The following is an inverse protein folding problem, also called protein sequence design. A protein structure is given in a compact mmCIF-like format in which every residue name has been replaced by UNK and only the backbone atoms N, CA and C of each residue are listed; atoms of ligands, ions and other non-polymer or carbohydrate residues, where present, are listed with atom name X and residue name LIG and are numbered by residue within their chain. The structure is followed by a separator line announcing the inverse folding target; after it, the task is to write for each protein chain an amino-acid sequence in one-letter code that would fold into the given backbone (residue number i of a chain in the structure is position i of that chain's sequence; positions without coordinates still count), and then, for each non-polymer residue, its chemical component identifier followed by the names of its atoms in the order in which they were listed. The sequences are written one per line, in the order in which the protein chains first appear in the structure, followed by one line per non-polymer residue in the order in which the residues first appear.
data_IF_995745572731
#
_entry.id   IF_995745572731
#
_cell.length_a   1.000
_cell.length_b   1.000
_cell.length_c   1.000
_cell.angle_alpha   90.00
_cell.angle_beta   90.00
_cell.angle_gamma   90.00
#
_symmetry.space_group_name_H-M   'P 1'
#
loop_
_entity.id
_entity.type
_entity.pdbx_description
1 polymer ?
#
# COMPACT_ATOMS: atom_id res chain seq x y z
N UNK A 1 56.62 -16.46 63.80
CA UNK A 1 56.50 -15.45 62.87
C UNK A 1 56.89 -15.97 61.62
N UNK A 2 56.45 -15.90 60.08
CA UNK A 2 55.90 -15.07 59.38
C UNK A 2 56.77 -14.94 58.50
N UNK A 3 56.91 -15.97 57.13
CA UNK A 3 57.74 -15.51 55.98
C UNK A 3 56.50 -14.75 55.24
N UNK A 4 57.03 -13.63 54.25
CA UNK A 4 56.44 -12.98 53.22
C UNK A 4 57.17 -13.38 51.73
N UNK A 5 56.12 -13.93 51.21
CA UNK A 5 56.12 -14.43 49.95
C UNK A 5 55.98 -13.34 48.75
N UNK A 6 56.43 -13.47 47.63
CA UNK A 6 56.45 -12.46 46.67
C UNK A 6 55.63 -12.96 45.57
N UNK A 7 54.79 -12.04 45.32
CA UNK A 7 53.76 -12.82 44.32
C UNK A 7 53.33 -11.32 42.90
N UNK A 8 54.22 -11.70 41.99
CA UNK A 8 54.48 -11.05 40.59
C UNK A 8 53.29 -11.61 39.87
N UNK A 9 51.86 -10.98 39.65
CA UNK A 9 50.83 -11.29 38.47
C UNK A 9 50.99 -10.37 37.33
N UNK A 10 51.38 -10.81 36.69
CA UNK A 10 51.57 -10.36 35.44
C UNK A 10 50.31 -10.61 34.66
N UNK A 11 49.45 -9.19 33.81
CA UNK A 11 47.92 -9.21 33.53
C UNK A 11 48.37 -9.09 31.78
N UNK A 12 47.40 -10.43 31.24
CA UNK A 12 47.70 -10.17 30.10
C UNK A 12 46.47 -10.43 29.29
N UNK A 13 46.12 -8.75 29.22
CA UNK A 13 45.27 -8.45 27.84
C UNK A 13 44.95 -8.94 26.63
N UNK A 14 43.82 -9.90 26.63
CA UNK A 14 43.29 -10.76 25.75
C UNK A 14 42.07 -9.47 24.92
N UNK A 15 42.66 -8.55 23.65
CA UNK A 15 41.75 -7.98 23.00
C UNK A 15 41.43 -9.24 21.94
N UNK A 16 39.81 -9.07 22.08
CA UNK A 16 39.07 -9.98 21.84
C UNK A 16 38.56 -8.85 20.37
N UNK A 17 39.17 -9.38 18.96
CA UNK A 17 38.54 -8.70 17.67
C UNK A 17 37.28 -9.27 17.22
N UNK A 18 36.33 -8.71 17.81
CA UNK A 18 35.05 -9.20 17.37
C UNK A 18 34.68 -8.12 15.96
N UNK A 19 35.47 -9.44 15.15
CA UNK A 19 35.12 -9.19 13.65
C UNK A 19 33.27 -9.80 13.44
N UNK A 20 32.14 -9.16 13.53
CA UNK A 20 31.31 -9.34 13.64
C UNK A 20 30.86 -9.04 11.34
N UNK A 21 30.82 -10.67 11.29
CA UNK A 21 30.73 -10.96 9.89
C UNK A 21 29.18 -10.49 9.95
N UNK A 22 28.75 -9.42 9.74
CA UNK A 22 27.19 -9.31 9.47
C UNK A 22 26.89 -10.19 8.04
N UNK A 23 26.69 -11.02 8.20
CA UNK A 23 26.08 -11.97 7.11
C UNK A 23 25.04 -11.46 6.14
N UNK A 24 24.76 -10.80 5.23
CA UNK A 24 24.09 -10.28 4.50
C UNK A 24 22.68 -11.25 4.67
N UNK A 25 21.65 -10.30 4.90
CA UNK A 25 20.24 -11.77 5.18
C UNK A 25 19.86 -11.71 3.79
N UNK A 26 20.74 -13.12 2.84
CA UNK A 26 20.44 -12.98 1.57
C UNK A 26 19.22 -13.61 1.02
N UNK A 27 18.56 -13.41 1.70
CA UNK A 27 16.67 -13.94 1.82
C UNK A 27 15.85 -13.48 1.74
N UNK A 28 15.73 -12.13 2.10
CA UNK A 28 14.93 -11.21 2.68
C UNK A 28 14.83 -9.96 1.96
N UNK A 29 13.23 -9.91 1.34
CA UNK A 29 12.90 -8.42 0.67
C UNK A 29 11.91 -7.43 1.16
N UNK A 30 12.20 -6.36 1.70
CA UNK A 30 11.14 -5.66 2.44
C UNK A 30 10.53 -4.98 1.34
N UNK A 31 9.54 -4.64 1.37
CA UNK A 31 8.19 -4.21 0.60
C UNK A 31 7.39 -2.93 1.29
N UNK A 32 7.34 -2.02 0.74
CA UNK A 32 6.43 -1.12 0.85
C UNK A 32 5.48 -1.07 0.46
N UNK A 33 4.47 -1.66 0.79
CA UNK A 33 2.83 -1.66 -0.88
C UNK A 33 1.78 -1.10 -0.40
N UNK A 34 1.41 0.02 -1.25
CA UNK A 34 -0.10 0.31 -0.69
C UNK A 34 -1.11 -0.48 -0.13
N UNK A 35 -2.18 -0.55 0.87
CA UNK A 35 -2.97 -1.25 1.72
C UNK A 35 -3.78 -1.79 0.46
N UNK A 36 -4.19 -1.33 -0.51
CA UNK A 36 -4.75 -2.44 -1.70
C UNK A 36 -3.95 -3.17 -2.48
N UNK A 37 -3.10 -3.43 -1.77
CA UNK A 37 -2.18 -4.41 -2.61
C UNK A 37 -2.14 -5.82 -1.63
N UNK A 38 -2.43 -5.62 -0.57
CA UNK A 38 -2.06 -6.61 0.72
C UNK A 38 -2.69 -8.01 0.25
N UNK A 39 -3.34 -8.32 -0.30
CA UNK A 39 -4.00 -9.60 -0.80
C UNK A 39 -3.52 -10.53 -1.89
N UNK A 40 -3.14 -9.89 -2.56
CA UNK A 40 -2.37 -9.73 -4.13
C UNK A 40 -0.50 -9.96 -3.66
N UNK A 41 -0.32 -9.45 -2.71
CA UNK A 41 1.47 -9.33 -2.38
C UNK A 41 1.72 -10.35 -1.70
N UNK A 42 0.57 -10.92 -0.66
CA UNK A 42 0.26 -12.16 0.33
C UNK A 42 0.28 -13.68 -0.81
N UNK A 43 -0.28 -13.74 -1.44
CA UNK A 43 -0.57 -14.63 -2.85
C UNK A 43 1.14 -14.51 -3.48
N UNK A 44 1.45 -13.41 -4.01
CA UNK A 44 2.79 -13.42 -4.90
C UNK A 44 4.18 -13.89 -3.79
N UNK A 45 3.99 -13.27 -2.72
CA UNK A 45 4.91 -13.79 -1.85
C UNK A 45 5.04 -15.22 -1.29
N UNK A 46 4.04 -15.67 -0.81
CA UNK A 46 3.97 -17.01 -0.72
C UNK A 46 4.48 -17.62 -2.32
N UNK A 47 4.23 -17.68 -3.36
CA UNK A 47 4.52 -18.00 -4.69
C UNK A 47 6.00 -18.12 -4.86
N UNK A 48 6.11 -16.63 -5.11
CA UNK A 48 7.58 -16.74 -4.86
C UNK A 48 8.94 -17.09 -4.08
N UNK A 49 8.81 -17.72 -3.13
CA UNK A 49 9.02 -18.02 -1.49
C UNK A 49 8.87 -19.62 -2.13
N UNK A 50 8.15 -20.12 -2.68
CA UNK A 50 7.99 -21.49 -3.18
C UNK A 50 8.61 -22.37 -4.42
N UNK A 51 8.85 -20.92 -5.23
CA UNK A 51 10.19 -20.67 -6.44
C UNK A 51 10.90 -20.29 -6.19
N UNK A 52 11.17 -19.72 -5.81
CA UNK A 52 12.69 -18.88 -5.23
C UNK A 52 13.43 -19.33 -3.85
N UNK A 53 12.68 -19.57 -2.97
CA UNK A 53 13.21 -19.85 -1.73
C UNK A 53 13.74 -18.36 -0.83
N UNK A 54 13.08 -17.48 -1.43
CA UNK A 54 13.37 -16.16 -1.04
C UNK A 54 12.21 -15.64 -0.13
N UNK A 55 12.37 -15.39 0.48
CA UNK A 55 11.46 -14.58 2.09
C UNK A 55 11.31 -13.03 1.44
N UNK A 56 9.70 -12.68 1.32
CA UNK A 56 9.02 -11.43 0.87
C UNK A 56 8.50 -11.14 2.24
N UNK A 57 8.61 -9.83 2.66
CA UNK A 57 8.31 -9.27 3.78
C UNK A 57 7.33 -7.87 3.71
N UNK A 58 6.12 -7.95 3.52
CA UNK A 58 5.40 -6.18 2.75
C UNK A 58 4.94 -5.65 4.27
N UNK A 59 5.12 -4.65 4.42
CA UNK A 59 4.45 -3.70 4.65
C UNK A 59 3.65 -2.60 4.18
N UNK A 60 2.12 -3.16 4.62
CA UNK A 60 0.99 -2.09 4.09
C UNK A 60 0.30 -0.77 4.84
N UNK A 61 0.38 -0.53 3.82
CA UNK A 61 -0.27 1.32 4.28
C UNK A 61 -0.93 1.93 3.82
N UNK A 62 -1.31 3.51 3.75
CA UNK A 62 -1.32 4.12 2.98
C UNK A 62 -0.08 4.59 2.10
N UNK A 63 -0.09 4.77 0.74
CA UNK A 63 0.67 5.33 0.08
C UNK A 63 1.45 6.55 0.94
N UNK A 64 0.93 7.30 1.65
CA UNK A 64 1.35 8.84 2.08
C UNK A 64 2.21 8.49 3.27
N UNK A 65 1.65 7.52 3.87
CA UNK A 65 2.55 7.02 5.13
C UNK A 65 3.95 6.15 5.04
N UNK A 66 3.90 5.38 3.99
CA UNK A 66 4.65 4.57 3.20
C UNK A 66 5.92 5.43 3.01
N UNK A 67 5.44 6.37 2.33
CA UNK A 67 6.44 7.68 1.32
C UNK A 67 6.85 8.13 2.17
N UNK A 68 6.68 8.67 3.40
CA UNK A 68 7.01 9.73 4.24
C UNK A 68 8.35 8.62 5.33
N UNK A 69 7.46 7.16 5.31
CA UNK A 69 8.83 6.28 6.18
C UNK A 69 10.15 6.37 5.48
N UNK A 70 10.21 5.75 4.24
CA UNK A 70 11.01 5.73 3.15
C UNK A 70 12.36 7.14 3.20
N UNK A 71 10.84 8.25 3.14
CA UNK A 71 12.31 9.13 3.31
C UNK A 71 12.79 9.46 4.75
N UNK A 72 12.13 9.19 5.96
CA UNK A 72 12.74 8.95 7.31
C UNK A 72 13.84 7.74 7.43
N UNK A 73 14.21 7.15 5.89
CA UNK A 73 14.96 6.12 6.30
C UNK A 73 14.72 4.85 6.61
N UNK A 74 13.80 4.47 6.69
CA UNK A 74 12.69 3.15 6.81
C UNK A 74 13.66 1.70 5.79
N UNK A 75 14.11 0.40 6.17
CA UNK A 75 14.31 -0.17 5.34
C UNK A 75 13.59 -0.66 4.38
N UNK A 76 12.98 -0.21 3.73
CA UNK A 76 12.40 -0.99 2.45
C UNK A 76 13.14 -0.82 1.04
N UNK A 77 13.05 -1.98 0.77
CA UNK A 77 13.75 -2.07 -0.33
C UNK A 77 12.97 -1.92 -1.98
N UNK A 78 11.33 -2.40 -1.45
CA UNK A 78 10.76 -1.64 -2.72
C UNK A 78 9.41 -0.79 -2.45
N UNK A 79 9.13 0.34 -2.95
CA UNK A 79 8.05 1.10 -2.73
C UNK A 79 6.82 0.66 -4.29
N UNK A 80 5.66 0.44 -3.25
CA UNK A 80 4.38 0.19 -4.96
C UNK A 80 3.38 1.39 -3.92
N UNK A 81 3.62 2.57 -4.62
CA UNK A 81 2.39 4.01 -4.24
C UNK A 81 0.71 2.81 -5.06
N UNK A 82 0.00 3.72 -4.79
CA UNK A 82 -1.33 3.59 -5.48
C UNK A 82 -1.54 4.90 -6.31
N UNK A 83 -0.90 5.73 -6.11
CA UNK A 83 -0.71 7.03 -6.85
C UNK A 83 0.69 7.48 -7.59
N UNK A 84 1.00 7.93 -8.86
CA UNK A 84 2.14 8.77 -9.36
C UNK A 84 2.63 10.03 -8.08
N UNK A 85 1.81 10.55 -7.55
CA UNK A 85 2.34 11.56 -6.46
C UNK A 85 3.39 11.05 -5.60
N UNK A 86 2.96 10.57 -4.86
CA UNK A 86 3.56 9.98 -3.35
C UNK A 86 5.06 9.16 -4.04
N UNK A 87 4.52 8.88 -5.88
CA UNK A 87 6.12 8.07 -6.01
C UNK A 87 7.06 9.42 -6.76
N UNK A 88 6.19 10.33 -6.33
CA UNK A 88 7.35 12.06 -7.44
C UNK A 88 7.57 11.87 -6.14
N UNK A 89 6.63 12.23 -4.81
CA UNK A 89 7.43 12.82 -3.72
C UNK A 89 8.40 11.89 -3.14
N UNK A 90 8.56 10.66 -3.35
CA UNK A 90 10.00 9.74 -3.33
C UNK A 90 10.51 10.39 -4.10
N UNK A 91 10.68 10.10 -5.19
CA UNK A 91 11.53 10.84 -6.63
C UNK A 91 12.37 11.75 -5.64
N UNK A 92 11.92 12.93 -5.50
CA UNK A 92 11.80 14.67 -5.29
C UNK A 92 12.88 14.43 -4.09
N UNK A 93 12.92 13.60 -2.84
CA UNK A 93 13.17 13.36 -1.90
C UNK A 93 14.56 12.24 -2.06
N UNK A 94 14.93 11.97 -2.85
CA UNK A 94 15.69 11.39 -3.51
C UNK A 94 16.22 9.73 -2.93
N UNK A 95 14.80 9.60 -2.51
CA UNK A 95 14.25 8.26 -1.70
C UNK A 95 14.01 7.02 -2.22
N UNK A 96 14.19 7.14 -3.79
CA UNK A 96 14.14 5.36 -4.68
C UNK A 96 14.88 5.82 -5.83
N UNK A 97 15.01 4.80 -6.53
CA UNK A 97 15.79 4.95 -7.50
C UNK A 97 14.84 5.25 -9.07
N UNK A 98 15.14 6.90 -8.85
CA UNK A 98 13.87 6.82 -10.26
C UNK A 98 14.24 6.28 -11.50
N UNK A 99 15.61 5.63 -12.06
CA UNK A 99 15.52 4.85 -12.97
C UNK A 99 14.90 3.21 -12.85
N UNK A 100 14.41 3.08 -12.07
CA UNK A 100 13.75 1.98 -11.63
C UNK A 100 11.85 1.98 -11.77
N UNK A 101 12.10 3.24 -11.72
CA UNK A 101 10.32 3.51 -11.93
C UNK A 101 9.61 3.28 -12.97
N UNK A 102 8.43 2.06 -12.38
CA UNK A 102 7.66 1.75 -13.71
C UNK A 102 5.95 1.80 -12.73
N UNK A 103 5.78 2.21 -14.10
CA UNK A 103 4.01 2.07 -13.63
C UNK A 103 3.48 0.35 -13.95
N UNK A 104 3.14 -0.27 -12.77
CA UNK A 104 2.94 -1.52 -12.92
C UNK A 104 1.62 -1.75 -12.83
N UNK A 105 0.46 -1.27 -12.00
CA UNK A 105 -0.86 -1.71 -12.20
C UNK A 105 -1.41 -0.60 -12.55
N UNK A 106 -2.57 -1.01 -12.77
CA UNK A 106 -4.18 0.35 -12.66
C UNK A 106 -5.18 -0.55 -12.26
N UNK A 107 -6.02 0.44 -11.91
CA UNK A 107 -7.59 0.05 -10.76
C UNK A 107 -8.86 0.59 -11.24
N UNK A 108 -10.12 0.54 -10.50
CA UNK A 108 -10.65 1.35 -10.50
C UNK A 108 -11.52 2.20 -9.73
N UNK A 109 -12.04 3.06 -9.08
CA UNK A 109 -12.75 3.91 -8.45
C UNK A 109 -14.33 3.20 -8.10
N UNK A 110 -14.81 2.93 -6.95
CA UNK A 110 -16.27 2.42 -6.97
C UNK A 110 -16.19 2.66 -5.69
N UNK A 111 -18.06 2.62 -5.37
CA UNK A 111 -18.36 3.10 -4.36
C UNK A 111 -19.53 1.48 -3.94
N UNK A 112 -18.96 0.98 -2.25
CA UNK A 112 -19.18 -0.12 -2.11
C UNK A 112 -19.94 0.17 -1.23
N UNK A 113 -21.33 -0.70 -0.79
CA UNK A 113 -21.92 -0.82 0.48
C UNK A 113 -21.96 -2.39 1.13
N UNK A 114 -22.44 -2.24 2.39
CA UNK A 114 -22.22 -3.77 2.92
C UNK A 114 -22.51 -4.84 2.34
N UNK A 115 -22.52 -5.91 2.76
CA UNK A 115 -22.90 -7.11 2.01
C UNK A 115 -24.14 -7.17 1.65
N UNK A 116 -25.14 -6.84 3.43
CA UNK A 116 -26.18 -7.21 4.06
C UNK A 116 -27.42 -6.11 3.19
N UNK A 117 -26.44 -4.84 2.54
CA UNK A 117 -27.13 -3.79 2.30
C UNK A 117 -28.27 -4.20 1.14
N UNK A 118 -29.21 -3.31 1.52
CA UNK A 118 -30.89 -3.31 -0.12
C UNK A 118 -30.06 -2.48 -0.75
N UNK A 119 -29.12 -1.40 -0.55
CA UNK A 119 -28.62 -0.74 -2.09
C UNK A 119 -28.50 -1.25 -2.92
N UNK A 120 -29.34 -0.69 -4.12
CA UNK A 120 -29.01 -0.86 -5.30
C UNK A 120 -28.23 -0.81 -6.23
N UNK A 121 -27.92 -1.23 -6.78
CA UNK A 121 -26.73 -0.63 -8.36
C UNK A 121 -27.37 0.89 -8.62
N UNK A 122 -26.19 1.97 -8.75
CA UNK A 122 -27.22 3.19 -9.50
C UNK A 122 -25.89 3.65 -10.40
N UNK A 123 -26.24 4.41 -11.38
CA UNK A 123 -25.44 4.86 -11.43
C UNK A 123 -24.79 6.16 -11.57
N UNK A 124 -23.46 6.86 -11.08
CA UNK A 124 -23.14 7.87 -11.06
C UNK A 124 -22.87 9.23 -11.22
N UNK A 125 -23.76 10.33 -11.93
CA UNK A 125 -23.36 11.20 -12.46
C UNK A 125 -23.56 12.55 -11.45
N UNK A 126 -23.86 13.79 -11.97
CA UNK A 126 -23.98 15.06 -11.71
C UNK A 126 -24.82 15.40 -11.21
N UNK A 127 -26.23 14.41 -10.59
CA UNK A 127 -26.94 14.48 -10.20
C UNK A 127 -27.31 13.30 -9.11
N UNK A 128 -26.53 12.38 -9.00
CA UNK A 128 -26.35 11.49 -7.91
C UNK A 128 -26.83 12.16 -6.93
N UNK A 129 -28.31 11.99 -6.13
CA UNK A 129 -28.84 12.40 -4.79
C UNK A 129 -27.92 11.90 -3.41
N UNK A 130 -26.96 11.95 -3.34
CA UNK A 130 -25.31 11.26 -2.51
C UNK A 130 -26.17 11.24 -1.31
N UNK A 131 -26.83 12.44 -0.26
CA UNK A 131 -27.86 12.29 1.20
C UNK A 131 -28.48 11.39 1.04
N UNK A 132 -29.77 11.32 0.09
CA UNK A 132 -30.52 10.47 -0.43
C UNK A 132 -30.03 9.08 0.31
N UNK A 133 -28.56 8.63 -0.22
CA UNK A 133 -27.90 7.58 -0.52
C UNK A 133 -27.32 7.07 0.46
N UNK A 134 -26.97 8.30 1.62
CA UNK A 134 -26.32 8.19 2.75
C UNK A 134 -27.15 7.62 3.76
N UNK A 135 -28.35 7.70 3.74
CA UNK A 135 -29.11 7.81 4.63
C UNK A 135 -29.07 8.70 5.84
N UNK A 136 -28.62 9.88 6.03
CA UNK A 136 -27.80 10.26 7.70
C UNK A 136 -26.91 9.87 8.13
N UNK A 137 -26.21 8.75 7.55
CA UNK A 137 -24.83 7.91 7.49
C UNK A 137 -23.37 8.99 7.01
N UNK A 138 -22.39 8.48 7.55
CA UNK A 138 -20.94 8.69 6.55
C UNK A 138 -20.67 8.50 5.29
N UNK A 139 -19.89 8.99 5.00
CA UNK A 139 -19.15 8.82 3.51
C UNK A 139 -17.89 8.03 3.86
N UNK A 140 -17.88 6.32 4.57
CA UNK A 140 -16.26 6.04 4.34
C UNK A 140 -15.70 6.03 3.18
N UNK A 141 -14.08 6.46 3.21
CA UNK A 141 -13.13 6.93 2.29
C UNK A 141 -11.54 6.87 2.97
N UNK A 142 -10.63 6.54 2.06
CA UNK A 142 -9.55 6.97 3.08
C UNK A 142 -9.23 8.44 2.74
N UNK A 143 -8.02 9.29 3.99
CA UNK A 143 -8.04 11.02 4.05
C UNK A 143 -8.05 11.55 2.37
N UNK A 144 -8.84 12.42 2.15
CA UNK A 144 -8.68 12.82 1.22
C UNK A 144 -7.38 13.76 0.94
N UNK A 145 -7.01 14.15 2.00
CA UNK A 145 -5.73 15.33 2.35
C UNK A 145 -4.14 14.37 1.96
N UNK A 146 -4.22 12.97 1.79
CA UNK A 146 -3.16 12.46 1.92
C UNK A 146 -3.31 10.80 1.12
N UNK A 147 -4.05 10.08 1.48
CA UNK A 147 -4.59 8.85 1.09
C UNK A 147 -5.04 8.95 -0.29
N UNK A 148 -4.25 8.06 -1.57
CA UNK A 148 -4.35 8.31 -2.64
C UNK A 148 -5.90 7.92 -3.18
N UNK A 149 -6.59 6.39 -2.25
CA UNK A 149 -7.90 6.66 -2.70
C UNK A 149 -8.80 7.59 -2.19
N UNK A 150 -8.38 8.71 -0.90
CA UNK A 150 -9.17 9.90 -0.75
C UNK A 150 -8.77 10.81 -1.80
N UNK A 151 -7.97 11.24 -2.42
CA UNK A 151 -7.29 11.90 -3.25
C UNK A 151 -8.42 11.78 -4.66
N UNK A 152 -8.53 10.43 -5.10
CA UNK A 152 -9.38 9.92 -6.55
C UNK A 152 -10.54 10.58 -5.80
N UNK A 153 -10.87 9.79 -4.77
CA UNK A 153 -12.67 10.12 -4.51
C UNK A 153 -12.63 12.22 -4.34
N UNK A 154 -12.01 12.91 -3.52
CA UNK A 154 -12.34 14.20 -3.80
C UNK A 154 -12.16 14.44 -5.13
N UNK A 155 -11.21 14.38 -5.93
CA UNK A 155 -11.10 14.58 -7.76
C UNK A 155 -12.48 14.28 -8.10
N UNK A 156 -12.78 13.15 -8.23
CA UNK A 156 -13.90 12.35 -8.39
C UNK A 156 -15.47 13.38 -8.10
N UNK A 157 -15.45 13.59 -6.89
CA UNK A 157 -16.73 14.41 -6.23
C UNK A 157 -16.47 15.82 -6.79
N UNK A 158 -14.99 16.32 -6.71
CA UNK A 158 -15.26 17.80 -7.55
C UNK A 158 -16.17 17.83 -9.07
N UNK A 159 -15.55 16.79 -9.38
CA UNK A 159 -15.62 17.15 -10.78
C UNK A 159 -17.50 16.65 -11.55
N UNK A 160 -18.35 16.09 -10.80
CA UNK A 160 -19.27 15.67 -10.05
C UNK A 160 -20.21 16.53 -9.79
N UNK A 161 -19.69 18.05 -8.64
CA UNK A 161 -19.93 18.76 -7.90
C UNK A 161 -20.69 18.53 -6.76
N UNK A 162 -20.01 16.77 -6.45
CA UNK A 162 -20.68 16.50 -5.27
C UNK A 162 -19.64 16.59 -3.74
N UNK A 163 -18.73 17.12 -4.14
CA UNK A 163 -17.45 17.69 -3.27
C UNK A 163 -18.08 17.95 -1.85
N UNK A 164 -18.77 19.58 -2.08
CA UNK A 164 -18.93 20.34 -1.21
C UNK A 164 -20.06 19.97 -0.36
N UNK A 165 -20.70 19.07 -0.55
CA UNK A 165 -22.47 18.16 0.13
C UNK A 165 -21.40 17.16 1.09
N UNK A 166 -20.72 16.51 0.39
CA UNK A 166 -20.06 15.16 1.15
C UNK A 166 -18.78 15.18 1.96
N UNK A 167 -17.85 16.44 1.69
CA UNK A 167 -16.66 16.87 2.50
C UNK A 167 -17.22 16.48 4.02
N UNK A 168 -18.24 17.25 4.35
CA UNK A 168 -18.98 17.12 5.92
C UNK A 168 -19.53 16.08 6.55
N UNK A 169 -19.56 15.07 5.53
CA UNK A 169 -20.40 14.21 5.86
C UNK A 169 -19.20 12.82 5.46
N UNK A 170 -17.81 12.83 5.14
CA UNK A 170 -16.72 11.99 5.16
C UNK A 170 -16.86 11.46 6.40
N UNK A 171 -16.38 10.14 6.46
CA UNK A 171 -15.63 9.33 7.13
C UNK A 171 -14.23 8.97 6.88
N UNK A 172 -13.28 9.77 7.44
CA UNK A 172 -11.66 9.43 7.02
C UNK A 172 -10.85 8.28 7.53
N UNK A 173 -10.80 7.54 6.69
CA UNK A 173 -9.64 6.32 7.52
C UNK A 173 -8.40 6.61 6.94
N UNK A 174 -7.27 5.90 7.35
CA UNK A 174 -5.94 6.32 7.96
C UNK A 174 -5.68 5.50 6.32
N UNK A 175 -6.08 4.72 5.99
CA UNK A 175 -5.80 4.32 4.48
C UNK A 175 -7.34 3.48 3.82
N UNK A 176 -7.11 2.89 2.75
CA UNK A 176 -8.50 2.71 1.66
C UNK A 176 -8.99 1.28 2.38
N UNK A 177 -8.17 0.14 3.18
CA UNK A 177 -8.81 -0.58 3.60
C UNK A 177 -9.53 -0.60 5.00
N UNK A 178 -8.45 0.54 5.93
CA UNK A 178 -9.69 1.05 6.59
C UNK A 178 -10.48 1.88 6.74
N UNK A 179 -11.18 2.19 5.19
CA UNK A 179 -12.62 2.78 4.78
C UNK A 179 -13.23 1.79 4.35
N UNK A 180 -12.70 0.54 3.69
CA UNK A 180 -13.63 -0.66 3.18
C UNK A 180 -13.72 -1.14 4.38
N UNK A 181 -12.67 -1.29 5.51
CA UNK A 181 -13.68 -2.15 6.97
C UNK A 181 -14.63 -1.18 7.62
N UNK A 182 -14.91 -0.08 7.96
CA UNK A 182 -15.86 0.95 8.00
C UNK A 182 -17.29 0.10 7.46
N UNK A 183 -17.05 -0.27 6.11
CA UNK A 183 -18.08 -0.55 5.44
C UNK A 183 -18.54 -1.22 5.85
N UNK A 184 -17.55 -2.85 5.80
CA UNK A 184 -17.97 -4.42 6.10
C UNK A 184 -18.42 -4.34 7.15
N UNK A 185 -18.48 -3.98 8.05
CA UNK A 185 -19.00 -3.63 9.98
C UNK A 185 -20.07 -3.00 9.58
N UNK A 186 -20.24 -2.32 8.53
CA UNK A 186 -21.39 -1.74 8.67
C UNK A 186 -21.66 -0.05 9.48
N UNK A 187 -20.82 0.31 9.71
CA UNK A 187 -20.35 1.30 10.42
C UNK A 187 -20.53 2.62 9.39
N UNK A 188 -20.57 2.60 8.21
CA UNK A 188 -20.81 3.37 7.15
C UNK A 188 -21.34 2.95 6.10
N UNK A 189 -22.56 3.61 5.49
CA UNK A 189 -23.54 3.05 4.70
C UNK A 189 -22.85 2.31 3.48
N UNK A 190 -21.72 3.86 2.87
CA UNK A 190 -21.52 3.86 1.84
C UNK A 190 -20.24 3.85 1.96
N UNK A 191 -19.19 3.48 1.01
CA UNK A 191 -17.49 4.09 1.27
C UNK A 191 -16.93 3.95 -0.59
N UNK A 192 -15.85 4.78 -0.61
CA UNK A 192 -15.38 4.63 -1.87
C UNK A 192 -13.96 4.14 -1.42
N UNK A 193 -13.76 3.01 -2.37
CA UNK A 193 -12.25 2.31 -2.77
C UNK A 193 -12.03 1.62 -3.96
N UNK A 194 -10.96 0.97 -4.14
CA UNK A 194 -10.58 0.80 -5.50
C UNK A 194 -11.14 -0.77 -5.64
N UNK A 195 -11.45 -0.93 -6.92
CA UNK A 195 -12.35 -2.49 -7.61
C UNK A 195 -12.03 -3.46 -7.12
N UNK A 196 -10.37 -3.32 -6.82
CA UNK A 196 -9.53 -4.46 -6.10
C UNK A 196 -10.04 -4.77 -4.48
N UNK A 197 -10.46 -3.44 -4.02
CA UNK A 197 -10.48 -3.68 -2.40
C UNK A 197 -11.86 -4.50 -2.36
N UNK A 198 -12.70 -4.23 -3.21
CA UNK A 198 -13.90 -4.77 -3.38
C UNK A 198 -14.12 -6.33 -4.09
N UNK A 199 -13.29 -6.46 -4.52
CA UNK A 199 -12.82 -7.88 -5.14
C UNK A 199 -12.22 -8.71 -3.68
N UNK A 200 -11.02 -8.45 -3.55
CA UNK A 200 -10.68 -9.08 -1.95
C UNK A 200 -11.29 -9.42 -0.84
N UNK A 201 -12.87 -8.49 -0.75
CA UNK A 201 -13.42 -8.48 0.41
C UNK A 201 -15.11 -9.60 0.00
N UNK A 202 -15.44 -9.85 0.97
CA UNK A 202 -16.61 -10.90 1.13
C UNK A 202 -17.50 -10.14 2.00
N UNK A 203 -17.23 -8.92 2.67
CA UNK A 203 -18.13 -8.15 3.74
C UNK A 203 -18.89 -6.87 2.70
N UNK A 204 -18.40 -6.79 1.29
CA UNK A 204 -19.39 -5.82 0.59
C UNK A 204 -19.65 -5.60 -0.83
N UNK A 205 -20.46 -4.89 -1.27
CA UNK A 205 -20.71 -5.10 -2.61
C UNK A 205 -20.34 -3.67 -3.31
N UNK A 206 -20.09 -4.02 -4.96
CA UNK A 206 -19.72 -3.11 -5.39
C UNK A 206 -21.58 -2.23 -6.20
N UNK A 207 -21.77 -1.20 -5.26
CA UNK A 207 -22.83 -0.43 -5.78
C UNK A 207 -22.91 0.52 -7.16
N UNK A 208 -21.58 1.16 -7.41
CA UNK A 208 -21.60 2.11 -8.60
C UNK A 208 -19.73 2.38 -8.91
N UNK A 209 -19.44 2.00 -9.84
CA UNK A 209 -17.97 2.46 -10.42
C UNK A 209 -18.07 3.91 -10.61
N UNK A 210 -17.02 4.76 -10.72
CA UNK A 210 -16.66 6.35 -11.21
C UNK A 210 -16.58 6.13 -11.76
N UNK A 211 -16.87 6.99 -12.95
CA UNK A 211 -16.62 7.50 -14.68
C UNK A 211 -14.96 7.81 -14.64
N UNK A 212 -14.44 6.96 -15.48
CA UNK A 212 -13.20 6.85 -15.73
C UNK A 212 -12.24 8.67 -15.90
N UNK A 213 -13.13 9.11 -16.19
CA UNK A 213 -12.76 10.65 -16.94
C UNK A 213 -12.99 11.62 -15.57
N UNK A 214 -13.64 11.37 -14.25
CA UNK A 214 -14.25 11.92 -13.37
C UNK A 214 -12.63 12.13 -12.35
N UNK A 215 -11.27 11.43 -11.98
CA UNK A 215 -10.59 11.57 -11.76
C UNK A 215 -9.27 11.13 -12.74
N UNK A 216 -8.26 11.46 -12.34
CA UNK A 216 -6.65 10.72 -13.02
C UNK A 216 -6.84 9.31 -13.06
N UNK A 217 -6.41 9.02 -13.73
CA UNK A 217 -6.11 7.21 -14.04
C UNK A 217 -5.71 6.67 -12.63
N UNK A 218 -5.55 6.04 -11.79
CA UNK A 218 -5.36 5.02 -10.88
C UNK A 218 -3.94 4.39 -11.41
N UNK A 219 -2.96 4.89 -11.11
CA UNK A 219 -2.01 3.92 -11.50
C UNK A 219 -1.07 3.68 -10.06
N UNK A 220 -0.69 2.45 -10.49
CA UNK A 220 0.51 1.74 -9.29
C UNK A 220 2.11 1.97 -9.65
N UNK A 221 2.88 3.15 -10.08
CA UNK A 221 3.98 2.61 -9.98
C UNK A 221 4.87 2.00 -8.80
N UNK A 222 5.42 1.27 -9.26
CA UNK A 222 6.93 0.27 -8.57
C UNK A 222 8.72 0.88 -8.54
N UNK A 223 8.72 1.13 -7.53
CA UNK A 223 10.67 1.59 -7.74
C UNK A 223 11.27 0.81 -6.64
N UNK A 224 11.98 1.07 -7.28
CA UNK A 224 13.69 0.16 -5.95
C UNK A 224 14.33 1.59 -5.44
N UNK A 225 13.80 1.65 -3.73
CA UNK A 225 14.57 2.66 -2.61
C UNK A 225 16.06 2.45 -3.21
N UNK A 226 16.37 3.84 -3.03
CA UNK A 226 17.55 4.51 -3.21
C UNK A 226 18.42 3.70 -2.30
N UNK A 227 19.55 3.35 -2.97
CA UNK A 227 20.84 2.65 -2.63
C UNK A 227 20.47 0.93 -1.82
N UNK A 228 19.28 0.56 -2.20
CA UNK A 228 18.93 -1.06 -2.04
C UNK A 228 19.09 -1.86 -3.17
N UNK A 229 18.93 -1.34 -4.57
CA UNK A 229 19.54 -2.13 -5.41
C UNK A 229 20.71 -3.34 -5.89
N UNK A 230 20.01 -4.59 -5.36
CA UNK A 230 20.95 -5.75 -5.71
C UNK A 230 20.20 -6.56 -6.33
N UNK A 231 21.15 -7.57 -6.10
CA UNK A 231 20.46 -9.17 -7.23
C UNK A 231 19.43 -9.68 -7.30
N UNK A 232 19.13 -9.66 -5.49
CA UNK A 232 17.88 -10.05 -5.21
C UNK A 232 16.14 -9.53 -5.25
N UNK A 233 16.83 -8.16 -5.03
CA UNK A 233 15.55 -7.33 -5.15
C UNK A 233 15.33 -6.86 -6.55
N UNK A 234 16.14 -7.12 -7.39
CA UNK A 234 16.04 -6.78 -9.06
C UNK A 234 15.45 -8.46 -9.35
N UNK A 235 15.58 -9.22 -9.09
CA UNK A 235 14.69 -10.58 -9.11
C UNK A 235 13.24 -10.01 -8.98
N UNK A 236 13.03 -9.99 -7.44
CA UNK A 236 11.85 -9.66 -7.31
C UNK A 236 10.99 -8.59 -7.98
N UNK A 237 11.75 -7.44 -8.17
CA UNK A 237 11.14 -6.29 -9.18
C UNK A 237 10.99 -6.75 -10.44
N UNK A 238 11.67 -7.87 -10.99
CA UNK A 238 11.76 -7.96 -12.20
C UNK A 238 10.40 -9.34 -12.21
N UNK A 239 10.32 -10.00 -11.06
CA UNK A 239 9.13 -11.09 -11.09
C UNK A 239 7.75 -10.27 -10.62
N UNK A 240 7.50 -9.15 -10.24
CA UNK A 240 6.36 -8.45 -9.90
C UNK A 240 5.61 -7.93 -11.55
N UNK A 241 6.71 -7.88 -12.15
CA UNK A 241 5.75 -7.06 -14.37
C UNK A 241 6.02 -8.68 -15.14
N UNK A 242 6.32 -9.85 -14.17
CA UNK A 242 6.25 -11.00 -14.69
C UNK A 242 4.98 -11.30 -15.02
N UNK A 243 4.65 -12.47 -15.96
CA UNK A 243 3.27 -13.06 -16.05
C UNK A 243 2.37 -14.25 -14.97
N UNK A 244 3.21 -14.48 -13.87
CA UNK A 244 3.01 -15.10 -12.38
C UNK A 244 2.43 -14.16 -11.67
N UNK A 245 3.37 -13.33 -11.51
CA UNK A 245 2.68 -11.69 -10.78
C UNK A 245 1.36 -10.82 -10.84
N UNK A 246 1.00 -10.64 -12.54
CA UNK A 246 0.17 -10.70 -13.82
C UNK A 246 -1.26 -11.57 -13.24
N UNK A 247 -0.81 -12.55 -13.22
CA UNK A 247 -2.32 -13.57 -13.17
C UNK A 247 -2.79 -13.55 -11.72
N UNK A 248 -1.81 -13.06 -10.43
CA UNK A 248 -2.38 -13.02 -9.39
C UNK A 248 -3.41 -11.67 -9.11
N UNK A 249 -2.09 -10.17 -9.75
CA UNK A 249 -3.01 -9.05 -9.79
C UNK A 249 -4.34 -8.78 -10.59
N UNK A 250 -4.36 -9.84 -11.55
CA UNK A 250 -5.77 -9.39 -12.15
C UNK A 250 -7.10 -10.28 -11.89
N UNK A 251 -6.53 -11.31 -10.91
CA UNK A 251 -7.41 -12.34 -10.27
C UNK A 251 -7.85 -11.19 -9.13
N UNK A 252 -7.24 -10.52 -8.65
CA UNK A 252 -7.72 -9.44 -7.66
C UNK A 252 -8.53 -8.27 -8.33
N UNK A 253 -8.49 -8.04 -9.33
CA UNK A 253 -9.26 -7.31 -9.81
C UNK A 253 -8.48 -5.31 -10.34
N UNK A 254 -6.98 -6.02 -10.38
CA UNK A 254 -6.13 -4.81 -10.82
C UNK A 254 -5.99 -5.01 -12.39
N UNK A 255 -5.88 -3.83 -13.27
CA UNK A 255 -5.31 -4.20 -14.86
C UNK A 255 -3.61 -3.90 -14.69
N UNK A 256 -3.20 -5.05 -15.66
CA UNK A 256 -1.59 -4.65 -15.88
C UNK A 256 -1.41 -4.45 -17.28
N UNK A 257 -0.64 -3.62 -17.66
CA UNK A 257 0.11 -3.77 -19.11
C UNK A 257 0.59 -5.13 -19.20
#
# INVERSE_FOLDING_TARGET
MAHSWLRLVAGATLSFVIAGHALADEGKITVFAAASLTNAMQDIAAEYKKEKNVDVVSSFASSSTLARQIEAGAPADLFISADQKWMDYAADKKAVDTTTRETLLGNSLVVVAPKASEQKPFTIDNKTDWIRLLNGGRLAVGDPQHVPAGIYAKEALQKLGAWQTLEPKLAPGEDVRGALALVERNEAPLGIVYGSDAVASKGVNVVATFPEDSHKKVEYPIAIVEGHKNATVSAFYDYLKGPQASAIFKRYGFTTK
#
